data_IF_383384455466
#
_entry.id   IF_383384455466
#
_cell.length_a   1.000
_cell.length_b   1.000
_cell.length_c   1.000
_cell.angle_alpha   90.00
_cell.angle_beta   90.00
_cell.angle_gamma   90.00
#
_symmetry.space_group_name_H-M   'P 1'
#
loop_
_entity.id
_entity.type
_entity.pdbx_description
1 polymer ?
#
# COMPACT_ATOMS: atom_id res chain seq x y z
N UNK A 1 46.85 16.74 -28.56
CA UNK A 1 45.49 16.95 -28.15
C UNK A 1 45.69 18.94 -28.19
N UNK A 2 46.48 19.52 -28.80
CA UNK A 2 46.26 21.06 -28.41
C UNK A 2 45.09 21.72 -28.30
N UNK A 3 44.58 22.62 -27.49
CA UNK A 3 43.46 23.57 -27.68
C UNK A 3 44.54 25.11 -27.65
N UNK A 4 44.72 25.20 -29.12
CA UNK A 4 45.46 26.49 -29.69
C UNK A 4 44.19 27.81 -29.55
N UNK A 5 43.38 27.87 -29.35
CA UNK A 5 42.41 29.07 -29.24
C UNK A 5 41.91 29.68 -27.75
N UNK A 6 42.28 30.19 -27.13
CA UNK A 6 41.36 30.57 -25.96
C UNK A 6 39.58 30.68 -25.80
N UNK A 7 39.08 30.57 -26.92
CA UNK A 7 37.73 30.38 -26.99
C UNK A 7 37.08 29.20 -26.44
N UNK A 8 37.89 27.97 -26.43
CA UNK A 8 37.95 26.48 -26.46
C UNK A 8 38.44 25.79 -25.26
N UNK A 9 38.74 27.24 -24.43
CA UNK A 9 39.48 26.71 -23.27
C UNK A 9 38.37 27.60 -21.75
N UNK A 10 37.42 28.31 -22.23
CA UNK A 10 36.12 29.01 -21.72
C UNK A 10 35.02 27.38 -21.45
N UNK A 11 35.07 26.76 -20.79
CA UNK A 11 33.69 26.05 -20.33
C UNK A 11 32.44 26.18 -19.93
N UNK A 12 32.10 26.69 -21.37
CA UNK A 12 30.34 27.06 -21.34
C UNK A 12 29.83 25.91 -20.43
N UNK A 13 28.71 26.54 -19.96
CA UNK A 13 27.69 24.91 -19.37
C UNK A 13 27.18 24.76 -20.69
N UNK A 14 27.13 23.29 -20.61
CA UNK A 14 26.06 22.50 -21.66
C UNK A 14 24.69 23.00 -21.54
N UNK A 15 24.14 21.49 -22.77
CA UNK A 15 22.53 21.60 -22.58
C UNK A 15 22.15 20.34 -21.34
N UNK A 16 23.06 20.18 -20.96
CA UNK A 16 23.06 18.91 -19.46
C UNK A 16 22.35 19.67 -18.32
N UNK A 17 22.54 20.73 -18.49
CA UNK A 17 21.71 21.22 -16.94
C UNK A 17 20.30 21.07 -17.12
N UNK A 18 20.16 21.33 -18.49
CA UNK A 18 18.28 21.48 -19.04
C UNK A 18 17.49 20.30 -18.94
N UNK A 19 18.23 19.16 -19.54
CA UNK A 19 18.36 18.07 -19.68
C UNK A 19 18.17 17.08 -18.16
N UNK A 20 18.93 17.23 -17.08
CA UNK A 20 18.66 17.40 -15.26
C UNK A 20 17.49 17.83 -15.51
N UNK A 21 17.05 19.11 -15.61
CA UNK A 21 16.00 19.91 -14.82
C UNK A 21 14.73 19.19 -15.42
N UNK A 22 14.78 19.01 -16.68
CA UNK A 22 13.43 18.65 -17.25
C UNK A 22 13.26 17.54 -17.15
N UNK A 23 14.42 15.99 -16.36
CA UNK A 23 13.63 15.36 -15.53
C UNK A 23 13.18 14.83 -14.44
N UNK A 24 13.17 16.01 -13.47
CA UNK A 24 12.74 16.80 -12.04
C UNK A 24 11.51 17.54 -12.78
N UNK A 25 11.17 18.06 -13.41
CA UNK A 25 9.88 18.40 -13.65
C UNK A 25 8.58 17.62 -14.47
N UNK A 26 9.36 16.52 -15.22
CA UNK A 26 8.70 15.27 -15.80
C UNK A 26 8.31 14.92 -14.31
N UNK A 27 8.69 14.93 -13.45
CA UNK A 27 8.14 13.95 -11.64
C UNK A 27 7.47 14.74 -11.39
N UNK A 28 7.48 16.20 -11.03
CA UNK A 28 6.55 16.98 -10.39
C UNK A 28 5.53 17.78 -11.23
N UNK A 29 5.13 16.89 -12.58
CA UNK A 29 4.18 17.95 -13.35
C UNK A 29 2.75 17.90 -13.02
N UNK A 30 2.54 17.26 -12.43
CA UNK A 30 1.04 16.94 -11.28
C UNK A 30 1.26 17.83 -9.79
N UNK A 31 2.22 18.64 -9.81
CA UNK A 31 2.39 19.17 -8.26
C UNK A 31 1.88 20.55 -8.72
N UNK A 32 1.03 21.05 -7.58
CA UNK A 32 0.53 22.45 -8.00
C UNK A 32 0.83 23.21 -7.15
N UNK A 33 0.85 24.81 -7.89
CA UNK A 33 1.88 25.50 -7.89
C UNK A 33 2.87 26.23 -8.12
N UNK A 34 4.18 26.70 -7.36
CA UNK A 34 5.26 26.76 -7.82
C UNK A 34 6.67 25.21 -7.38
N UNK A 35 6.08 24.50 -6.84
CA UNK A 35 6.27 23.15 -7.12
C UNK A 35 6.50 22.29 -8.18
N UNK A 36 5.50 22.51 -8.83
CA UNK A 36 5.85 22.03 -10.70
C UNK A 36 7.00 22.98 -11.76
N UNK A 37 6.68 24.12 -11.55
CA UNK A 37 7.40 25.59 -12.19
C UNK A 37 8.85 25.30 -11.73
N UNK A 38 9.34 25.76 -10.53
CA UNK A 38 10.51 26.21 -9.70
C UNK A 38 11.65 24.72 -9.62
N UNK A 39 12.64 25.11 -9.68
CA UNK A 39 13.64 24.00 -10.02
C UNK A 39 14.36 23.28 -8.36
N UNK A 40 14.03 24.68 -7.45
CA UNK A 40 14.37 24.38 -6.14
C UNK A 40 13.91 24.33 -5.48
N UNK A 41 12.42 24.48 -5.41
CA UNK A 41 11.16 24.13 -4.98
C UNK A 41 10.74 22.30 -5.25
N UNK A 42 10.83 22.41 -6.41
CA UNK A 42 10.48 21.11 -6.93
C UNK A 42 11.38 19.69 -6.33
N UNK A 43 12.99 20.17 -6.82
CA UNK A 43 13.76 18.95 -6.37
C UNK A 43 13.39 18.33 -4.69
N UNK A 44 13.28 19.59 -4.20
CA UNK A 44 12.94 19.01 -2.41
C UNK A 44 11.40 18.11 -2.16
N UNK A 45 10.58 18.49 -3.07
CA UNK A 45 9.64 18.01 -3.04
C UNK A 45 9.15 16.66 -3.22
N UNK A 46 10.48 16.79 -4.83
CA UNK A 46 10.33 15.33 -5.23
C UNK A 46 10.94 13.99 -4.49
N UNK A 47 12.08 14.58 -3.70
CA UNK A 47 12.40 14.09 -2.88
C UNK A 47 11.75 13.32 -2.12
N UNK A 48 10.95 14.60 -1.14
CA UNK A 48 10.25 14.20 -0.23
C UNK A 48 8.80 13.01 -0.48
N UNK A 49 8.62 13.30 -1.67
CA UNK A 49 7.16 12.15 -2.30
C UNK A 49 8.07 11.13 -2.41
N UNK A 50 9.37 10.84 -3.10
CA UNK A 50 9.76 9.21 -3.11
C UNK A 50 10.18 8.65 -1.86
N UNK A 51 10.75 9.28 -0.94
CA UNK A 51 10.74 8.76 0.62
C UNK A 51 9.06 8.50 1.16
N UNK A 52 8.02 9.28 1.05
CA UNK A 52 6.85 8.89 1.14
C UNK A 52 6.31 7.87 0.09
N UNK A 53 6.62 7.73 -0.67
CA UNK A 53 6.27 6.66 -1.85
C UNK A 53 6.86 5.25 -0.99
N UNK A 54 8.33 5.39 -0.97
CA UNK A 54 8.77 3.87 -0.15
C UNK A 54 8.32 3.60 1.23
N UNK A 55 7.85 4.49 1.80
CA UNK A 55 7.17 4.07 2.98
C UNK A 55 5.91 3.86 3.30
N UNK A 56 4.75 4.41 2.07
CA UNK A 56 3.49 3.98 1.53
C UNK A 56 3.25 2.74 1.03
N UNK A 57 4.16 2.19 0.45
CA UNK A 57 4.13 0.58 -0.19
C UNK A 57 4.59 -0.54 1.11
N UNK A 58 4.60 0.27 2.47
CA UNK A 58 4.47 -0.70 3.38
C UNK A 58 3.42 -0.66 4.18
N UNK A 59 3.04 0.62 4.21
CA UNK A 59 1.96 0.86 5.32
C UNK A 59 0.88 0.34 4.58
N UNK A 60 0.35 0.43 2.83
CA UNK A 60 -0.79 -0.22 2.40
C UNK A 60 -0.59 -1.33 2.54
N UNK A 61 0.48 -2.66 3.00
CA UNK A 61 0.12 -3.55 3.44
C UNK A 61 -0.75 -4.07 4.98
N UNK A 62 -0.40 -3.34 5.91
CA UNK A 62 -1.28 -3.01 7.19
C UNK A 62 -2.27 -1.99 6.98
N UNK A 63 -2.44 -1.43 6.07
CA UNK A 63 -4.10 -0.84 6.03
C UNK A 63 -5.21 -1.61 5.46
N UNK A 64 -4.16 -2.65 4.83
CA UNK A 64 -5.23 -3.50 3.83
C UNK A 64 -5.59 -4.52 5.19
N UNK A 65 -4.70 -4.88 5.66
CA UNK A 65 -4.95 -6.36 6.38
C UNK A 65 -5.91 -5.69 7.90
N UNK A 66 -5.80 -4.61 7.82
CA UNK A 66 -6.64 -3.69 9.19
C UNK A 66 -8.20 -3.85 8.74
N UNK A 67 -8.01 -3.24 7.08
CA UNK A 67 -9.74 -3.68 6.56
C UNK A 67 -10.18 -4.94 6.36
N UNK A 68 -8.83 -5.90 5.65
CA UNK A 68 -9.76 -7.25 5.63
C UNK A 68 -10.30 -7.42 7.26
N UNK A 69 -9.51 -7.42 8.28
CA UNK A 69 -9.88 -7.86 9.75
C UNK A 69 -11.17 -7.01 9.76
N UNK A 70 -11.25 -6.02 9.82
CA UNK A 70 -12.62 -5.02 10.35
C UNK A 70 -13.83 -5.74 8.95
N UNK A 71 -13.76 -5.88 7.88
CA UNK A 71 -14.58 -6.57 7.31
C UNK A 71 -14.96 -7.65 7.57
N UNK A 72 -14.21 -8.90 7.98
CA UNK A 72 -14.32 -9.68 8.73
C UNK A 72 -14.98 -9.88 10.01
N UNK A 73 -14.68 -8.55 11.07
CA UNK A 73 -15.17 -8.68 12.26
C UNK A 73 -17.13 -8.14 12.27
N UNK A 74 -17.26 -7.46 11.08
CA UNK A 74 -18.49 -6.80 10.97
C UNK A 74 -19.50 -8.45 10.48
N UNK A 75 -18.76 -9.07 9.22
CA UNK A 75 -19.79 -10.50 8.80
C UNK A 75 -19.55 -11.60 9.83
N UNK A 76 -18.68 -11.67 11.03
CA UNK A 76 -19.12 -12.35 12.00
C UNK A 76 -19.95 -11.50 13.25
N UNK A 77 -19.85 -10.58 13.22
CA UNK A 77 -21.28 -9.79 14.12
C UNK A 77 -22.59 -9.90 13.40
N UNK A 78 -22.43 -10.61 12.39
CA UNK A 78 -23.93 -10.67 11.72
C UNK A 78 -24.23 -12.09 12.01
N UNK A 79 -23.52 -12.80 12.52
CA UNK A 79 -23.56 -14.40 12.86
C UNK A 79 -23.71 -14.74 14.60
N UNK A 80 -23.71 -13.48 15.09
CA UNK A 80 -23.01 -13.63 16.52
C UNK A 80 -21.87 -13.79 16.96
N UNK A 81 -20.95 -14.23 16.44
CA UNK A 81 -19.69 -14.65 16.30
C UNK A 81 -18.53 -13.39 16.81
N UNK A 82 -17.42 -13.36 17.29
CA UNK A 82 -16.69 -12.68 17.78
C UNK A 82 -15.09 -13.12 16.22
N UNK A 83 -14.59 -12.18 16.12
CA UNK A 83 -13.34 -12.18 15.34
C UNK A 83 -12.33 -12.83 15.90
N UNK A 84 -12.01 -12.89 17.11
CA UNK A 84 -10.98 -13.43 17.79
C UNK A 84 -11.97 -15.10 17.92
N UNK A 85 -12.55 -15.18 18.54
CA UNK A 85 -13.14 -16.50 18.63
C UNK A 85 -13.24 -17.28 16.99
N UNK A 86 -13.69 -16.55 16.18
CA UNK A 86 -13.71 -17.04 14.59
C UNK A 86 -12.13 -17.54 13.95
N UNK A 87 -10.95 -16.89 14.00
CA UNK A 87 -9.67 -16.71 14.04
C UNK A 87 -9.28 -18.00 14.92
N UNK A 88 -9.71 -18.19 16.32
CA UNK A 88 -9.33 -19.01 16.42
C UNK A 88 -9.76 -20.59 15.86
N UNK A 89 -11.10 -20.61 15.64
CA UNK A 89 -12.11 -21.39 15.14
C UNK A 89 -11.23 -22.05 13.94
N UNK A 90 -10.87 -21.20 12.96
CA UNK A 90 -10.46 -21.30 11.88
C UNK A 90 -9.14 -22.46 11.61
N UNK A 91 -8.19 -22.10 12.90
CA UNK A 91 -7.10 -22.56 13.39
C UNK A 91 -6.96 -24.01 13.71
N UNK A 92 -7.98 -24.18 14.61
CA UNK A 92 -8.37 -25.43 15.44
C UNK A 92 -9.04 -26.31 14.15
N UNK A 93 -9.60 -25.75 13.17
CA UNK A 93 -10.27 -27.01 12.15
C UNK A 93 -8.88 -27.06 11.01
N UNK A 94 -7.74 -26.59 11.15
CA UNK A 94 -7.05 -26.18 9.78
C UNK A 94 -7.46 -25.47 8.68
N UNK A 95 -7.89 -24.67 9.00
CA UNK A 95 -8.11 -24.08 7.71
C UNK A 95 -7.97 -22.93 7.30
N UNK A 96 -6.49 -23.25 6.71
CA UNK A 96 -5.91 -22.07 6.53
C UNK A 96 -6.34 -21.02 5.45
N UNK A 97 -7.11 -20.29 5.66
CA UNK A 97 -7.84 -19.08 4.67
C UNK A 97 -7.02 -17.61 5.07
N UNK A 98 -6.78 -17.27 3.92
CA UNK A 98 -6.52 -15.84 4.67
C UNK A 98 -7.23 -14.83 4.77
N UNK A 99 -7.13 -13.45 5.16
CA UNK A 99 -8.10 -12.35 5.69
C UNK A 99 -8.98 -11.93 4.28
N UNK A 100 -8.26 -11.45 2.97
CA UNK A 100 -8.41 -11.20 2.15
C UNK A 100 -9.33 -12.17 1.86
N UNK A 101 -8.94 -13.34 1.21
CA UNK A 101 -10.30 -14.50 0.79
C UNK A 101 -11.68 -14.08 2.36
N UNK A 102 -11.16 -14.74 3.44
CA UNK A 102 -12.70 -14.39 4.16
C UNK A 102 -12.97 -12.74 3.91
N UNK A 103 -12.71 -11.88 3.56
CA UNK A 103 -13.30 -10.57 3.86
C UNK A 103 -13.86 -10.49 2.20
N UNK A 104 -13.33 -10.98 1.05
CA UNK A 104 -14.35 -11.40 0.17
C UNK A 104 -15.22 -12.30 0.14
N UNK A 105 -15.45 -13.56 0.93
CA UNK A 105 -16.46 -14.28 1.05
C UNK A 105 -17.46 -13.67 1.95
N UNK A 106 -17.76 -12.59 2.76
CA UNK A 106 -18.04 -12.09 3.68
C UNK A 106 -19.34 -11.04 2.90
N UNK A 107 -18.23 -10.81 2.21
CA UNK A 107 -19.13 -9.60 0.80
C UNK A 107 -19.64 -10.27 -0.30
N UNK A 108 -19.56 -11.03 -1.04
CA UNK A 108 -19.87 -11.63 -2.25
C UNK A 108 -20.49 -13.30 -1.85
N UNK A 109 -19.95 -14.00 -0.83
CA UNK A 109 -20.57 -15.17 -0.85
C UNK A 109 -21.33 -15.38 0.67
N UNK A 110 -22.11 -14.72 0.92
CA UNK A 110 -22.72 -14.89 2.58
C UNK A 110 -23.02 -16.20 3.09
N UNK A 111 -23.70 -16.92 2.35
CA UNK A 111 -24.32 -18.30 2.92
C UNK A 111 -22.87 -19.38 2.78
N UNK A 112 -21.51 -18.92 2.42
CA UNK A 112 -20.28 -19.72 2.54
C UNK A 112 -19.84 -19.23 3.75
N UNK A 113 -19.94 -18.02 4.28
CA UNK A 113 -19.33 -17.30 4.82
C UNK A 113 -20.38 -17.74 6.40
N UNK A 114 -21.30 -18.19 6.24
CA UNK A 114 -22.26 -18.48 7.05
C UNK A 114 -21.85 -20.02 7.46
N UNK A 115 -21.41 -20.80 6.44
CA UNK A 115 -21.49 -22.04 6.66
C UNK A 115 -19.37 -22.29 7.61
N UNK A 116 -18.74 -21.71 7.22
CA UNK A 116 -17.87 -21.36 7.99
C UNK A 116 -17.78 -20.70 9.28
N UNK A 117 -18.51 -19.62 9.67
CA UNK A 117 -19.02 -19.41 10.86
C UNK A 117 -19.01 -20.70 11.95
N UNK A 118 -20.60 -21.35 11.33
CA UNK A 118 -21.34 -22.42 12.19
C UNK A 118 -19.87 -23.25 12.57
N UNK A 119 -19.08 -23.35 11.25
CA UNK A 119 -18.45 -25.12 11.58
C UNK A 119 -17.57 -24.16 12.61
N UNK A 120 -16.92 -23.21 12.78
CA UNK A 120 -16.04 -22.26 13.80
C UNK A 120 -17.03 -22.61 15.00
N UNK A 121 -18.02 -22.23 15.64
CA UNK A 121 -19.23 -22.30 16.47
C UNK A 121 -18.58 -23.84 17.44
N UNK A 122 -19.54 -24.59 16.19
CA UNK A 122 -19.64 -25.74 16.62
C UNK A 122 -18.08 -26.24 17.52
N UNK A 123 -16.95 -26.07 16.98
CA UNK A 123 -15.82 -26.36 17.62
C UNK A 123 -15.63 -25.88 19.11
N UNK A 124 -16.15 -24.68 19.06
CA UNK A 124 -15.98 -24.15 20.88
C UNK A 124 -16.92 -25.11 21.54
N UNK A 125 -18.20 -25.56 21.17
CA UNK A 125 -18.82 -25.94 22.01
C UNK A 125 -18.29 -27.49 22.57
N UNK A 126 -17.32 -28.09 20.94
CA UNK A 126 -16.87 -29.40 22.02
C UNK A 126 -15.44 -29.29 23.11
N UNK A 127 -15.13 -27.84 22.86
CA UNK A 127 -13.80 -27.79 23.32
C UNK A 127 -14.35 -27.89 25.22
N UNK A 128 -15.63 -27.17 25.45
CA UNK A 128 -16.29 -26.64 26.16
C UNK A 128 -16.75 -27.78 27.62
N UNK A 129 -16.96 -28.80 26.74
CA UNK A 129 -17.48 -30.17 27.17
C UNK A 129 -16.61 -31.44 27.75
#
# INVERSE_FOLDING_TARGET
MVFTSVVNLVRSRGPDEFWRKRKIFKLSAHFLGRRRNCYSIAIRIVHRALVYATKGRALKKQDMAELWTQRVAAGCEQHNVTYPEFRDGLMKNNILLNRKVLADLAIWEPRTFESLAKICAEMKEIEQQ
#
